data_IF_970241378805
#
_entry.id   IF_970241378805
#
_cell.length_a   1.000
_cell.length_b   1.000
_cell.length_c   1.000
_cell.angle_alpha   90.00
_cell.angle_beta   90.00
_cell.angle_gamma   90.00
#
_symmetry.space_group_name_H-M   'P 1'
#
loop_
_entity.id
_entity.type
_entity.pdbx_description
1 polymer ?
#
# COMPACT_ATOMS: atom_id res chain seq x y z
N UNK A 1 26.69 -21.27 79.08
CA UNK A 1 28.11 -20.42 78.92
C UNK A 1 28.85 -20.58 77.73
N UNK A 2 29.61 -19.33 77.01
CA UNK A 2 29.79 -18.80 75.91
C UNK A 2 30.88 -19.14 75.12
N UNK A 3 31.30 -18.68 73.58
CA UNK A 3 32.30 -18.53 72.98
C UNK A 3 31.55 -18.87 71.56
N UNK A 4 31.66 -17.72 70.42
CA UNK A 4 32.90 -16.59 70.41
C UNK A 4 32.37 -15.65 68.97
N UNK A 5 31.85 -14.44 69.29
CA UNK A 5 33.02 -13.02 68.60
C UNK A 5 33.59 -13.20 67.68
N UNK A 6 33.32 -13.01 67.01
CA UNK A 6 33.83 -11.69 65.68
C UNK A 6 35.30 -12.36 65.15
N UNK A 7 35.84 -12.39 63.98
CA UNK A 7 36.76 -12.47 63.16
C UNK A 7 36.55 -11.49 62.12
N UNK A 8 36.48 -10.53 61.74
CA UNK A 8 36.74 -9.37 60.76
C UNK A 8 38.45 -9.78 61.07
N UNK A 9 39.26 -9.88 60.05
CA UNK A 9 40.62 -9.39 59.82
C UNK A 9 40.45 -9.51 57.88
N UNK A 10 40.86 -8.09 57.36
CA UNK A 10 40.90 -7.99 55.72
C UNK A 10 41.99 -8.58 55.21
N UNK A 11 41.25 -8.84 54.11
CA UNK A 11 42.05 -8.53 52.96
C UNK A 11 41.59 -8.47 51.55
N UNK A 12 41.76 -6.88 51.16
CA UNK A 12 42.69 -6.69 49.97
C UNK A 12 41.88 -7.13 49.04
N UNK A 13 41.01 -5.87 48.33
CA UNK A 13 41.29 -4.97 47.27
C UNK A 13 41.55 -5.96 46.25
N UNK A 14 40.57 -5.80 45.26
CA UNK A 14 41.45 -5.16 43.62
C UNK A 14 39.70 -5.52 42.95
N UNK A 15 40.03 -4.22 41.88
CA UNK A 15 38.89 -4.29 40.71
C UNK A 15 37.26 -4.63 40.59
N UNK A 16 36.54 -3.82 40.47
CA UNK A 16 36.57 -2.67 39.25
C UNK A 16 35.49 -2.09 39.16
N UNK A 17 34.84 -1.41 38.90
CA UNK A 17 33.77 -0.69 38.35
C UNK A 17 32.98 -0.95 37.34
N UNK A 18 31.74 -1.23 36.76
CA UNK A 18 31.16 -1.25 36.21
C UNK A 18 29.58 -0.84 36.60
N UNK A 19 29.64 0.32 37.51
CA UNK A 19 28.01 0.61 37.17
C UNK A 19 27.58 1.33 35.58
N UNK A 20 26.58 1.07 34.97
CA UNK A 20 25.66 1.91 33.95
C UNK A 20 26.29 1.31 32.89
N UNK A 21 25.03 0.23 32.55
CA UNK A 21 24.61 0.11 31.04
C UNK A 21 22.97 -0.35 31.24
N UNK A 22 22.03 0.74 31.78
CA UNK A 22 20.98 1.23 31.29
C UNK A 22 20.71 2.10 30.80
N UNK A 23 19.77 1.56 29.33
CA UNK A 23 19.85 2.32 28.42
C UNK A 23 19.97 2.05 27.27
N UNK A 24 19.56 1.31 26.32
CA UNK A 24 19.12 1.55 24.60
C UNK A 24 18.60 0.62 23.99
N UNK A 25 17.16 -0.33 24.79
CA UNK A 25 16.51 -0.98 23.95
C UNK A 25 15.69 0.18 22.49
N UNK A 26 16.29 1.20 21.82
CA UNK A 26 16.27 1.84 21.18
C UNK A 26 15.02 1.07 20.19
N UNK A 27 13.53 2.07 20.32
CA UNK A 27 12.48 1.46 19.28
C UNK A 27 12.96 1.66 17.72
N UNK A 28 13.84 0.49 17.45
CA UNK A 28 13.92 -0.11 15.79
C UNK A 28 13.62 -1.28 15.61
N UNK A 29 12.47 -1.84 15.75
CA UNK A 29 12.38 -3.16 15.49
C UNK A 29 11.09 -2.81 14.40
N UNK A 30 11.42 -2.57 13.35
CA UNK A 30 10.41 -2.45 12.10
C UNK A 30 11.15 -1.97 11.75
N UNK A 31 12.34 -1.94 10.54
CA UNK A 31 12.32 -0.87 9.33
C UNK A 31 11.23 -1.04 8.81
N UNK A 32 11.33 0.56 7.76
CA UNK A 32 10.16 0.84 7.33
C UNK A 32 9.91 0.12 6.21
N UNK A 33 8.94 -0.10 5.55
CA UNK A 33 9.02 -1.23 4.74
C UNK A 33 9.59 -0.85 3.31
N UNK A 34 10.61 -1.50 2.92
CA UNK A 34 11.22 -1.07 1.40
C UNK A 34 10.51 -1.72 -0.09
N UNK A 35 9.28 -1.75 0.66
CA UNK A 35 8.90 -1.95 -0.87
C UNK A 35 8.93 -1.04 -1.72
N UNK A 36 10.28 -1.35 -2.67
CA UNK A 36 10.70 -0.41 -3.91
C UNK A 36 9.30 0.06 -5.01
N UNK A 37 8.23 0.54 -5.19
CA UNK A 37 7.37 0.98 -5.99
C UNK A 37 8.32 2.04 -6.87
N UNK A 38 8.71 2.44 -7.91
CA UNK A 38 9.10 2.93 -9.24
C UNK A 38 9.38 4.20 -8.55
N UNK A 39 10.54 4.62 -8.46
CA UNK A 39 11.54 6.09 -8.50
C UNK A 39 10.86 7.03 -9.02
N UNK A 40 10.04 7.07 -9.32
CA UNK A 40 9.18 8.24 -10.46
C UNK A 40 8.23 8.91 -9.50
N UNK A 41 8.45 9.99 -9.81
CA UNK A 41 7.30 11.14 -8.82
C UNK A 41 5.78 10.27 -9.58
N UNK A 42 4.41 10.30 -9.39
CA UNK A 42 3.45 10.24 -9.91
C UNK A 42 3.22 11.60 -10.61
N UNK A 43 3.10 12.51 -9.65
CA UNK A 43 2.61 13.86 -9.99
C UNK A 43 3.42 14.48 -11.92
N UNK A 44 4.77 13.47 -11.76
CA UNK A 44 5.70 13.93 -12.90
C UNK A 44 5.66 12.88 -13.89
N UNK A 45 4.77 11.91 -13.73
CA UNK A 45 4.38 10.78 -14.89
C UNK A 45 3.84 10.89 -15.82
N UNK A 46 3.73 10.92 -17.42
CA UNK A 46 2.70 10.55 -18.27
C UNK A 46 1.51 9.80 -17.52
N UNK A 47 0.10 9.47 -18.61
CA UNK A 47 -1.20 9.11 -18.43
C UNK A 47 -0.49 7.51 -18.32
N UNK A 48 0.33 7.35 -19.61
CA UNK A 48 0.79 6.11 -20.31
C UNK A 48 1.62 5.49 -19.18
N UNK A 49 2.49 6.19 -18.44
CA UNK A 49 3.50 5.45 -17.42
C UNK A 49 2.50 5.08 -16.37
N UNK A 50 1.64 6.38 -15.56
CA UNK A 50 0.54 5.95 -14.29
C UNK A 50 0.26 4.94 -14.74
N UNK A 51 -0.52 4.40 -16.08
CA UNK A 51 -0.96 2.98 -16.41
C UNK A 51 -0.33 2.01 -16.08
N UNK A 52 1.09 2.09 -16.73
CA UNK A 52 1.71 1.21 -16.41
C UNK A 52 2.37 0.65 -15.28
N UNK A 53 2.48 1.59 -14.43
CA UNK A 53 2.47 1.46 -13.02
C UNK A 53 1.42 0.71 -12.14
N UNK A 54 0.08 0.87 -12.39
CA UNK A 54 -1.02 0.46 -12.07
C UNK A 54 -0.66 -0.95 -12.79
N UNK A 55 -1.07 -1.27 -13.78
CA UNK A 55 -0.76 -2.73 -14.48
C UNK A 55 0.68 -3.26 -13.66
N UNK A 56 1.50 -2.93 -13.15
CA UNK A 56 2.60 -3.75 -12.30
C UNK A 56 2.26 -3.82 -11.43
N UNK A 57 1.93 -2.80 -10.25
CA UNK A 57 0.55 -3.20 -9.15
C UNK A 57 -0.59 -4.28 -9.19
N UNK A 58 -1.19 -3.88 -9.99
CA UNK A 58 -2.10 -4.84 -10.46
C UNK A 58 -1.87 -6.64 -10.68
N UNK A 59 -0.68 -6.88 -11.60
CA UNK A 59 0.35 -8.37 -11.20
C UNK A 59 0.57 -8.48 -10.69
N UNK A 60 1.07 -7.90 -9.49
CA UNK A 60 1.50 -8.31 -7.84
C UNK A 60 1.14 -8.50 -6.99
N UNK A 61 0.04 -7.71 -6.65
CA UNK A 61 -0.33 -7.32 -5.40
C UNK A 61 -1.31 -8.74 -4.92
N UNK A 62 -1.63 -9.73 -5.38
CA UNK A 62 -2.30 -10.85 -4.34
C UNK A 62 -2.04 -11.90 -5.26
N UNK A 63 -1.50 -13.04 -4.86
CA UNK A 63 -1.35 -14.78 -5.58
C UNK A 63 -2.88 -14.98 -5.56
N UNK A 64 -3.32 -15.55 -6.66
CA UNK A 64 -4.17 -16.35 -7.43
C UNK A 64 -5.28 -15.46 -8.70
N UNK A 65 -4.98 -13.97 -8.02
CA UNK A 65 -5.56 -12.81 -9.09
C UNK A 65 -4.42 -11.91 -9.73
N UNK A 66 -4.73 -12.01 -10.80
CA UNK A 66 -4.09 -10.92 -12.39
C UNK A 66 -4.87 -9.57 -12.51
N UNK A 67 -4.72 -8.60 -11.94
CA UNK A 67 -5.37 -7.25 -12.58
C UNK A 67 -5.14 -6.37 -13.31
N UNK A 68 -5.51 -6.32 -14.53
CA UNK A 68 -5.28 -5.47 -15.58
C UNK A 68 -6.05 -4.35 -16.15
N UNK A 69 -5.54 -3.07 -16.42
CA UNK A 69 -5.98 -1.86 -16.70
C UNK A 69 -6.02 -1.09 -17.93
N UNK A 70 -7.07 -1.01 -18.22
CA UNK A 70 -6.89 -0.10 -19.87
C UNK A 70 -7.43 1.39 -19.63
N UNK A 71 -6.58 2.47 -20.39
CA UNK A 71 -7.94 3.48 -19.99
C UNK A 71 -8.45 3.71 -21.57
N UNK A 72 -9.36 3.78 -21.32
CA UNK A 72 -10.60 3.74 -23.18
C UNK A 72 -10.48 5.35 -23.31
N UNK A 73 -10.73 5.86 -24.28
CA UNK A 73 -11.50 6.84 -24.91
C UNK A 73 -12.62 7.70 -23.77
N UNK A 74 -12.67 8.63 -23.45
CA UNK A 74 -13.48 9.03 -22.89
C UNK A 74 -13.03 9.38 -20.96
N UNK A 75 -12.06 8.99 -20.93
CA UNK A 75 -11.32 8.59 -19.78
C UNK A 75 -12.12 7.59 -18.75
N UNK A 76 -12.63 6.45 -19.45
CA UNK A 76 -13.34 5.38 -18.71
C UNK A 76 -11.75 4.27 -18.90
N UNK A 77 -11.75 4.11 -17.34
CA UNK A 77 -10.72 2.95 -16.78
C UNK A 77 -11.48 1.63 -17.34
N UNK A 78 -11.06 0.58 -18.34
CA UNK A 78 -11.37 -1.07 -17.48
C UNK A 78 -10.17 -1.54 -16.98
N UNK A 79 -11.04 -2.23 -16.11
CA UNK A 79 -10.46 -3.23 -15.65
C UNK A 79 -10.73 -4.77 -15.70
N UNK A 80 -9.78 -5.87 -15.54
CA UNK A 80 -9.65 -7.00 -16.26
C UNK A 80 -9.30 -7.61 -14.89
N UNK A 81 -9.92 -8.33 -14.49
CA UNK A 81 -9.28 -9.78 -13.34
C UNK A 81 -9.31 -11.23 -14.65
N UNK A 82 -8.36 -11.77 -13.88
CA UNK A 82 -7.83 -13.19 -14.19
C UNK A 82 -7.90 -13.73 -12.61
N UNK A 83 -8.50 -14.69 -12.46
CA UNK A 83 -8.52 -15.53 -11.23
C UNK A 83 -8.08 -16.52 -11.62
N UNK A 84 -7.57 -17.65 -10.54
CA UNK A 84 -7.71 -19.35 -10.24
C UNK A 84 -8.34 -19.78 -11.07
N UNK A 85 -9.71 -19.56 -11.47
CA UNK A 85 -10.89 -20.34 -12.24
C UNK A 85 -11.02 -18.99 -13.73
N UNK A 86 -9.86 -18.38 -14.25
CA UNK A 86 -9.86 -18.53 -15.39
C UNK A 86 -10.44 -16.39 -15.48
N UNK A 87 -10.29 -15.80 -16.37
CA UNK A 87 -10.78 -14.62 -16.88
C UNK A 87 -12.25 -14.00 -16.12
N UNK A 88 -12.48 -13.30 -15.55
CA UNK A 88 -13.62 -12.68 -14.71
C UNK A 88 -13.81 -11.66 -16.11
N UNK A 89 -15.54 -11.07 -16.25
CA UNK A 89 -16.26 -9.89 -16.78
C UNK A 89 -15.47 -8.68 -16.89
N UNK A 90 -15.01 -8.13 -17.63
CA UNK A 90 -14.58 -6.48 -17.65
C UNK A 90 -15.39 -5.74 -16.98
N UNK A 91 -14.81 -4.87 -16.33
CA UNK A 91 -15.54 -3.89 -16.22
C UNK A 91 -15.01 -2.48 -16.24
N UNK A 92 -16.02 -1.57 -16.80
CA UNK A 92 -15.68 -0.53 -17.20
C UNK A 92 -16.07 1.12 -16.42
N UNK A 93 -15.62 1.51 -15.93
CA UNK A 93 -15.47 2.33 -14.98
C UNK A 93 -15.32 3.97 -15.62
N UNK A 94 -15.66 5.26 -15.43
CA UNK A 94 -16.16 6.40 -15.73
C UNK A 94 -14.83 7.19 -14.73
N UNK A 95 -13.79 7.55 -14.74
CA UNK A 95 -12.96 8.09 -13.72
C UNK A 95 -13.21 9.55 -13.75
N UNK A 96 -14.18 10.40 -14.31
CA UNK A 96 -14.40 11.65 -13.75
C UNK A 96 -14.98 11.69 -12.78
N UNK A 97 -14.66 12.49 -11.34
CA UNK A 97 -15.69 12.49 -10.29
C UNK A 97 -15.64 10.92 -9.80
N UNK A 98 -15.18 9.50 -10.16
CA UNK A 98 -15.40 8.92 -9.49
C UNK A 98 -14.98 8.99 -7.85
N UNK A 99 -15.14 8.28 -6.63
CA UNK A 99 -15.01 8.43 -5.71
C UNK A 99 -13.54 6.75 -5.24
N UNK A 100 -12.81 7.37 -4.39
CA UNK A 100 -11.71 6.71 -4.81
C UNK A 100 -11.49 6.29 -3.33
N UNK A 101 -11.62 5.07 -3.02
CA UNK A 101 -11.10 4.99 -1.63
C UNK A 101 -10.84 3.44 -1.13
N UNK A 102 -10.15 3.37 0.13
CA UNK A 102 -9.44 2.09 0.35
C UNK A 102 -10.01 1.18 1.53
N UNK A 103 -10.67 0.26 1.29
CA UNK A 103 -10.83 -0.68 2.57
C UNK A 103 -9.70 -1.37 3.04
N UNK A 104 -10.45 -1.78 4.60
CA UNK A 104 -9.14 -2.53 5.31
C UNK A 104 -10.69 -4.04 5.78
N UNK A 105 -10.12 -5.29 4.97
CA UNK A 105 -10.79 -6.41 5.35
C UNK A 105 -9.67 -7.34 6.52
N UNK A 106 -10.30 -7.03 8.08
CA UNK A 106 -9.10 -7.42 8.96
C UNK A 106 -9.74 -8.99 8.99
N UNK A 107 -10.78 -9.87 9.04
CA UNK A 107 -11.05 -10.82 8.31
C UNK A 107 -9.77 -11.87 7.94
N UNK A 108 -9.67 -11.04 6.76
CA UNK A 108 -9.10 -11.33 5.61
C UNK A 108 -7.51 -11.40 5.63
N UNK A 109 -6.62 -9.95 6.30
CA UNK A 109 -5.97 -9.24 6.94
C UNK A 109 -5.82 -8.46 5.36
N UNK A 110 -6.42 -7.65 4.89
CA UNK A 110 -6.18 -7.48 3.02
C UNK A 110 -6.52 -6.31 3.30
N UNK A 111 -6.24 -5.28 2.03
CA UNK A 111 -6.63 -4.14 1.55
C UNK A 111 -7.08 -4.41 0.60
N UNK A 112 -8.09 -2.80 0.05
CA UNK A 112 -8.71 -2.99 -1.08
C UNK A 112 -8.90 -1.71 -1.87
N UNK A 113 -8.64 -1.09 -3.15
CA UNK A 113 -9.29 -0.07 -3.15
C UNK A 113 -10.66 -0.20 -4.13
N UNK A 114 -11.30 0.83 -3.91
CA UNK A 114 -12.62 0.38 -4.62
C UNK A 114 -13.08 1.80 -5.23
N UNK A 115 -13.94 2.00 -6.21
CA UNK A 115 -14.40 2.96 -7.38
C UNK A 115 -15.38 2.82 -7.06
N UNK A 116 -16.54 4.03 -6.94
CA UNK A 116 -17.72 4.55 -6.96
C UNK A 116 -18.21 5.53 -8.43
N UNK A 117 -18.70 5.37 -9.59
CA UNK A 117 -19.14 5.86 -10.61
C UNK A 117 -19.94 7.65 -9.72
N UNK A 118 -19.56 8.53 -10.32
CA UNK A 118 -20.16 10.09 -10.17
C UNK A 118 -22.24 9.58 -10.14
N UNK A 119 -22.15 8.56 -11.11
CA UNK A 119 -23.84 8.60 -11.80
C UNK A 119 -24.25 7.01 -11.28
N UNK A 120 -25.52 7.01 -10.21
CA UNK A 120 -26.34 6.58 -9.34
C UNK A 120 -26.72 5.48 -9.80
N UNK A 121 -26.86 4.98 -11.50
CA UNK A 121 -26.94 3.67 -12.21
C UNK A 121 -26.94 2.86 -11.81
N UNK A 122 -25.47 2.26 -11.04
CA UNK A 122 -25.01 1.53 -10.58
C UNK A 122 -24.62 1.77 -9.06
N UNK A 123 -24.43 2.82 -8.65
CA UNK A 123 -24.07 2.94 -6.81
C UNK A 123 -23.33 2.26 -6.44
N UNK A 124 -22.52 1.31 -6.98
CA UNK A 124 -21.92 0.13 -5.97
C UNK A 124 -20.64 0.02 -6.41
N UNK A 125 -19.68 0.15 -5.15
CA UNK A 125 -18.16 0.35 -5.17
C UNK A 125 -17.80 -0.89 -5.93
N UNK A 126 -16.48 -0.47 -6.84
CA UNK A 126 -16.17 -1.97 -7.79
C UNK A 126 -14.57 -1.64 -7.37
N UNK A 127 -14.61 -2.97 -6.72
CA UNK A 127 -12.91 -3.71 -6.44
C UNK A 127 -11.83 -2.74 -7.82
N UNK A 128 -11.22 -2.56 -7.37
CA UNK A 128 -9.90 -2.38 -8.29
C UNK A 128 -8.95 -3.19 -7.92
N UNK A 129 -8.48 -3.30 -6.64
CA UNK A 129 -7.15 -3.61 -6.23
C UNK A 129 -7.62 -4.66 -5.05
N UNK A 130 -7.09 -5.65 -4.61
CA UNK A 130 -6.99 -6.39 -3.47
C UNK A 130 -5.89 -6.54 -3.10
N UNK A 131 -5.04 -6.74 -2.24
CA UNK A 131 -3.72 -6.88 -1.63
C UNK A 131 -3.05 -6.89 0.03
N UNK A 132 -2.19 -7.68 0.34
CA UNK A 132 -2.00 -8.13 1.40
C UNK A 132 -0.85 -6.62 1.88
N UNK A 133 -0.61 -6.02 0.97
CA UNK A 133 0.64 -4.78 1.60
C UNK A 133 -0.13 -3.58 1.46
N UNK A 134 -0.49 -2.89 2.49
CA UNK A 134 -0.59 -1.48 2.35
C UNK A 134 0.27 -0.72 1.29
N UNK A 135 0.88 -0.82 1.07
CA UNK A 135 1.89 0.38 0.09
C UNK A 135 1.32 -0.25 -1.25
N UNK A 136 1.18 -0.94 -1.77
CA UNK A 136 0.23 -1.89 -3.26
C UNK A 136 -1.01 -0.82 -3.35
N UNK A 137 -1.51 -0.87 -2.05
CA UNK A 137 -3.28 -0.09 -2.22
C UNK A 137 -3.14 1.37 -2.38
N UNK A 138 -2.08 1.83 -1.41
CA UNK A 138 -1.66 3.42 -1.21
C UNK A 138 -1.08 3.73 -2.87
N UNK A 139 -0.23 2.67 -3.07
CA UNK A 139 0.01 3.73 -4.20
C UNK A 139 -0.95 3.66 -5.12
N UNK A 140 -1.93 2.33 -5.77
CA UNK A 140 -3.04 2.44 -6.57
C UNK A 140 -3.77 3.51 -6.32
N UNK A 141 -4.04 3.83 -4.95
CA UNK A 141 -5.00 4.90 -4.81
C UNK A 141 -4.24 6.15 -5.24
N UNK A 142 -3.24 6.33 -4.86
CA UNK A 142 -2.46 7.62 -5.82
C UNK A 142 -2.61 7.74 -7.30
N UNK A 143 -1.90 6.59 -7.42
CA UNK A 143 -1.76 6.66 -9.19
C UNK A 143 -3.27 6.81 -9.50
N UNK A 144 -4.20 6.20 -8.85
CA UNK A 144 -5.59 6.56 -9.79
C UNK A 144 -6.52 8.29 -9.50
N UNK A 145 -5.96 8.45 -8.60
CA UNK A 145 -6.18 10.11 -8.10
C UNK A 145 -5.01 11.25 -9.54
N UNK A 146 -4.29 10.97 -9.52
CA UNK A 146 -3.31 11.35 -10.45
C UNK A 146 -3.90 11.05 -12.31
N UNK A 147 -4.37 10.00 -12.15
CA UNK A 147 -5.22 9.35 -13.66
C UNK A 147 -5.89 10.27 -14.06
N UNK A 148 -7.08 10.40 -12.64
CA UNK A 148 -8.34 10.75 -12.52
C UNK A 148 -8.04 12.32 -12.75
N UNK A 149 -7.01 13.17 -12.56
CA UNK A 149 -6.32 14.55 -12.28
C UNK A 149 -6.50 15.05 -13.99
N UNK A 150 -5.19 13.69 -14.33
CA UNK A 150 -4.21 14.11 -16.04
C UNK A 150 -6.04 13.77 -16.79
N UNK A 151 -7.03 12.78 -16.38
CA UNK A 151 -8.24 13.32 -17.21
C UNK A 151 -9.25 14.33 -17.26
N UNK A 152 -8.79 15.03 -16.58
CA UNK A 152 -9.88 16.43 -16.13
C UNK A 152 -8.78 17.63 -17.02
N UNK A 153 -7.48 17.28 -17.15
CA UNK A 153 -6.96 18.16 -17.54
C UNK A 153 -6.55 17.79 -19.57
N UNK A 154 -7.17 16.95 -19.79
CA UNK A 154 -6.64 16.40 -21.06
C UNK A 154 -7.82 17.46 -22.43
N UNK A 155 -7.36 17.15 -23.55
CA UNK A 155 -8.62 18.25 -24.68
C UNK A 155 -9.57 17.40 -24.61
N UNK A 156 -10.14 18.26 -25.06
CA UNK A 156 -11.94 17.44 -25.30
C UNK A 156 -12.06 16.58 -26.08
N UNK A 157 -11.04 16.84 -27.65
CA UNK A 157 -11.13 15.45 -28.10
C UNK A 157 -10.84 14.27 -27.47
N UNK A 158 -9.97 13.73 -26.24
CA UNK A 158 -9.72 12.85 -25.70
C UNK A 158 -10.64 12.62 -24.44
N UNK A 159 -11.81 13.47 -24.46
CA UNK A 159 -12.71 13.67 -23.35
C UNK A 159 -14.18 12.82 -24.12
N UNK A 160 -14.68 12.85 -25.32
CA UNK A 160 -16.02 13.34 -26.08
C UNK A 160 -16.08 11.60 -26.86
N UNK A 161 -15.59 10.56 -26.16
CA UNK A 161 -15.83 9.55 -27.04
C UNK A 161 -16.53 8.54 -25.79
#
# INVERSE_FOLDING_TARGET
MPRAVARRCRLVALCGAAAGVLGAAGCTDGGYPTTDHPALDPFSMTQKQRLAAMNQVGGSAHAGYQWTYALLPGCTLRIDLDGDKGPMPSVDIPLMGAVIDISNDRTHKTFGVHLAPTSPATGLWQPVLHSRHWADVSWMQLLLRVMQKGCGDAPPSARAA
#
